data_IF_807285509687
#
_entry.id   IF_807285509687
#
_cell.length_a   1.000
_cell.length_b   1.000
_cell.length_c   1.000
_cell.angle_alpha   90.00
_cell.angle_beta   90.00
_cell.angle_gamma   90.00
#
_symmetry.space_group_name_H-M   'P 1'
#
loop_
_entity.id
_entity.type
_entity.pdbx_description
1 polymer ?
#
# COMPACT_ATOMS: atom_id res chain seq x y z
N UNK A 1 25.00 41.82 2.93
CA UNK A 1 23.84 41.52 3.25
C UNK A 1 23.67 39.94 3.46
N UNK A 2 24.48 39.97 4.64
CA UNK A 2 24.35 38.42 5.72
C UNK A 2 23.45 38.59 6.68
N UNK A 3 22.04 38.01 6.50
CA UNK A 3 21.06 38.03 7.95
C UNK A 3 19.80 36.95 7.26
N UNK A 4 20.09 35.83 7.63
CA UNK A 4 18.61 35.43 8.09
C UNK A 4 18.73 33.54 8.39
N UNK A 5 20.02 33.15 8.50
CA UNK A 5 20.72 32.18 9.24
C UNK A 5 19.85 31.63 10.37
N UNK A 6 19.65 32.25 11.09
CA UNK A 6 20.09 32.59 12.73
C UNK A 6 18.35 32.24 12.89
N UNK A 7 17.63 32.67 12.64
CA UNK A 7 16.27 32.44 12.77
C UNK A 7 15.79 31.39 12.83
N UNK A 8 16.30 30.50 11.94
CA UNK A 8 15.07 29.01 11.34
C UNK A 8 16.26 28.11 12.35
N UNK A 9 17.12 28.16 12.85
CA UNK A 9 17.64 27.34 14.36
C UNK A 9 17.39 27.54 15.28
N UNK A 10 16.75 28.40 15.77
CA UNK A 10 15.83 28.57 16.46
C UNK A 10 14.92 27.91 17.39
N UNK A 11 13.82 28.18 15.84
CA UNK A 11 12.45 27.38 15.92
C UNK A 11 12.31 25.86 15.77
N UNK A 12 13.53 24.96 15.43
CA UNK A 12 13.81 23.86 15.47
C UNK A 12 13.88 22.98 16.62
N UNK A 13 14.78 23.92 17.56
CA UNK A 13 14.97 23.36 18.74
C UNK A 13 14.00 23.38 19.86
N UNK A 14 13.00 24.49 19.06
CA UNK A 14 12.01 24.63 20.25
C UNK A 14 11.12 23.33 20.14
N UNK A 15 10.96 22.36 18.79
CA UNK A 15 9.84 20.94 18.68
C UNK A 15 10.66 20.13 19.07
N UNK A 16 11.79 20.18 19.04
CA UNK A 16 12.82 18.61 19.38
C UNK A 16 12.59 18.11 21.04
N UNK A 17 12.03 19.34 21.69
CA UNK A 17 11.71 18.96 22.99
C UNK A 17 10.40 18.64 23.34
N UNK A 18 9.54 18.06 22.99
CA UNK A 18 8.39 18.01 22.75
C UNK A 18 8.41 15.96 22.48
N UNK A 19 9.55 15.77 21.86
CA UNK A 19 8.97 14.14 21.78
C UNK A 19 9.95 13.43 22.30
N UNK A 20 9.44 12.12 21.94
CA UNK A 20 9.81 11.24 23.23
C UNK A 20 11.20 11.14 22.31
N UNK A 21 12.28 10.40 22.81
CA UNK A 21 13.77 10.19 22.58
C UNK A 21 14.13 8.85 21.50
N UNK A 22 13.24 8.21 21.22
CA UNK A 22 12.97 7.30 20.24
C UNK A 22 13.05 8.52 18.43
N UNK A 23 12.33 9.54 18.40
CA UNK A 23 11.91 9.92 17.36
C UNK A 23 13.23 11.28 16.88
N UNK A 24 13.94 11.34 18.03
CA UNK A 24 14.91 12.14 17.94
C UNK A 24 16.26 11.81 17.54
N UNK A 25 16.56 10.28 17.41
CA UNK A 25 17.71 9.42 16.67
C UNK A 25 16.68 9.54 14.95
N UNK A 26 15.95 9.05 14.82
CA UNK A 26 15.36 8.91 13.10
C UNK A 26 14.87 9.98 12.40
N UNK A 27 15.46 11.24 13.11
CA UNK A 27 15.19 12.49 12.52
C UNK A 27 16.65 13.49 12.43
N UNK A 28 17.29 12.63 13.11
CA UNK A 28 19.21 13.18 12.88
C UNK A 28 19.81 12.24 11.95
N UNK A 29 19.34 11.14 11.49
CA UNK A 29 19.54 10.71 10.37
C UNK A 29 19.90 11.13 9.29
N UNK A 30 20.16 12.33 8.60
CA UNK A 30 20.59 12.91 7.60
C UNK A 30 21.90 13.12 6.96
N UNK A 31 22.33 12.02 7.23
CA UNK A 31 23.68 11.66 6.07
C UNK A 31 23.03 10.67 5.19
N UNK A 32 23.62 10.31 4.10
CA UNK A 32 22.87 9.81 3.14
C UNK A 32 22.74 8.41 3.22
N UNK A 33 21.64 7.76 4.05
CA UNK A 33 21.95 6.38 5.19
C UNK A 33 21.64 5.50 3.42
N UNK A 34 22.38 3.98 3.94
CA UNK A 34 22.61 3.22 3.83
C UNK A 34 21.33 2.76 3.09
N UNK A 35 20.47 2.17 1.71
CA UNK A 35 19.22 1.79 1.82
C UNK A 35 18.83 0.77 2.90
N UNK A 36 17.63 1.07 3.60
CA UNK A 36 17.08 0.12 4.52
C UNK A 36 16.92 -0.82 4.01
N UNK A 37 16.93 -1.97 4.53
CA UNK A 37 17.02 -3.25 3.86
C UNK A 37 14.87 -3.42 3.86
N UNK A 38 14.85 -4.24 2.54
CA UNK A 38 13.50 -4.80 2.79
C UNK A 38 13.26 -5.33 4.59
N UNK A 39 13.66 -6.15 4.90
CA UNK A 39 14.02 -6.73 5.73
C UNK A 39 13.10 -5.71 7.30
N UNK A 40 14.12 -4.97 7.33
CA UNK A 40 13.95 -3.74 8.25
C UNK A 40 12.56 -3.23 8.15
N UNK A 41 12.30 -2.41 6.84
CA UNK A 41 10.45 -2.31 6.81
C UNK A 41 9.85 -3.24 7.05
N UNK A 42 10.14 -4.28 7.04
CA UNK A 42 8.84 -5.54 7.50
C UNK A 42 8.46 -5.15 8.89
N UNK A 43 10.02 -5.22 9.22
CA UNK A 43 10.04 -5.52 10.88
C UNK A 43 9.54 -4.07 11.48
N UNK A 44 9.88 -3.03 10.94
CA UNK A 44 8.84 -1.77 11.12
C UNK A 44 7.67 -1.44 11.14
N UNK A 45 7.26 -1.81 10.06
CA UNK A 45 5.74 -2.31 9.87
C UNK A 45 4.85 -3.36 10.72
N UNK A 46 5.87 -4.12 11.36
CA UNK A 46 5.22 -5.67 12.09
C UNK A 46 5.20 -4.92 13.46
N UNK A 47 5.80 -3.54 14.03
CA UNK A 47 6.24 -2.95 15.12
C UNK A 47 4.31 -2.00 15.18
N UNK A 48 4.86 -1.44 13.93
CA UNK A 48 3.61 -0.55 14.06
C UNK A 48 2.20 -0.98 13.91
N UNK A 49 2.02 -2.66 13.54
CA UNK A 49 0.77 -3.18 13.55
C UNK A 49 0.77 -3.70 15.14
N UNK A 50 1.49 -3.84 16.00
CA UNK A 50 1.53 -4.16 17.00
C UNK A 50 1.18 -2.78 17.79
N UNK A 51 1.44 -1.90 17.41
CA UNK A 51 0.74 -0.42 18.07
C UNK A 51 -0.64 -0.28 18.53
N UNK A 52 -1.08 -0.71 16.87
CA UNK A 52 -2.24 -0.37 16.56
C UNK A 52 -3.31 -1.32 17.26
N UNK A 53 -2.51 -2.68 17.28
CA UNK A 53 -3.49 -3.74 18.17
C UNK A 53 -3.57 -3.09 19.81
N UNK A 54 -2.86 -2.37 20.15
CA UNK A 54 -2.73 -1.91 21.68
C UNK A 54 -3.80 -1.07 21.81
N UNK A 55 -3.60 0.20 20.79
CA UNK A 55 -4.98 1.07 20.27
C UNK A 55 -6.25 0.83 20.51
N UNK A 56 -5.93 0.03 19.31
CA UNK A 56 -7.90 -0.73 19.84
C UNK A 56 -8.55 -0.69 20.93
N UNK A 57 -9.53 -0.28 20.95
CA UNK A 57 -10.56 0.03 22.10
C UNK A 57 -11.28 -1.70 21.74
N UNK A 58 -11.23 -2.97 22.33
CA UNK A 58 -11.90 -3.94 22.23
C UNK A 58 -13.36 -4.01 22.13
N UNK A 59 -13.77 -4.25 20.93
CA UNK A 59 -15.37 -4.16 20.59
C UNK A 59 -15.90 -5.16 20.83
N UNK A 60 -16.49 -5.14 22.15
CA UNK A 60 -18.05 -5.77 22.89
C UNK A 60 -18.32 -6.90 23.19
N UNK A 61 -18.53 -7.16 24.14
CA UNK A 61 -18.96 -7.68 24.78
C UNK A 61 -19.11 -7.77 26.49
N UNK A 62 -20.26 -7.63 27.63
CA UNK A 62 -20.21 -7.27 28.61
C UNK A 62 -19.35 -8.24 30.02
N UNK A 63 -18.96 -7.55 30.46
CA UNK A 63 -17.95 -8.06 31.71
C UNK A 63 -16.52 -7.67 31.14
N UNK A 64 -15.96 -6.38 31.12
CA UNK A 64 -14.61 -5.89 31.14
C UNK A 64 -13.94 -6.71 32.01
N UNK A 65 -12.75 -7.43 32.11
CA UNK A 65 -11.69 -7.56 32.71
C UNK A 65 -10.97 -6.02 32.36
N UNK A 66 -10.37 -5.40 33.49
CA UNK A 66 -10.20 -4.38 33.74
C UNK A 66 -8.99 -3.72 32.15
N UNK A 67 -8.57 -2.43 31.98
CA UNK A 67 -7.78 -1.83 31.42
C UNK A 67 -6.60 -2.23 31.85
N UNK A 68 -5.59 -3.06 30.79
CA UNK A 68 -4.92 -3.68 31.36
C UNK A 68 -3.31 -2.58 31.28
N UNK A 69 -3.01 -2.30 32.80
CA UNK A 69 -2.67 -1.60 33.54
C UNK A 69 -0.83 -1.47 34.56
N UNK A 70 -0.32 -2.72 33.72
CA UNK A 70 0.98 -3.26 33.42
C UNK A 70 1.74 -2.35 32.70
N UNK A 71 2.76 -2.63 33.89
CA UNK A 71 4.15 -1.62 32.58
C UNK A 71 4.45 -2.37 31.92
N UNK A 72 3.91 -3.33 30.85
CA UNK A 72 4.31 -3.97 29.34
C UNK A 72 4.13 -3.03 28.56
N UNK A 73 4.27 -1.64 28.19
CA UNK A 73 3.53 -0.94 27.46
C UNK A 73 4.43 -0.19 26.71
N UNK A 74 5.51 0.44 27.72
CA UNK A 74 6.83 1.53 27.44
C UNK A 74 7.57 0.38 26.19
N UNK A 75 7.37 -0.62 25.76
CA UNK A 75 8.47 -1.55 25.09
C UNK A 75 7.82 -1.84 23.56
N UNK A 76 6.55 -1.86 23.18
CA UNK A 76 6.24 -1.72 21.75
C UNK A 76 5.81 -3.20 21.56
N UNK A 77 5.78 -3.95 21.85
CA UNK A 77 5.74 -5.48 21.74
C UNK A 77 5.00 -6.34 22.74
N UNK A 78 3.22 -6.69 22.64
CA UNK A 78 2.89 -7.53 23.44
C UNK A 78 2.81 -9.17 23.09
N UNK A 79 2.81 -9.50 24.29
CA UNK A 79 2.37 -11.04 24.42
C UNK A 79 1.34 -11.63 23.93
N UNK A 80 0.21 -10.44 24.50
CA UNK A 80 -1.09 -10.90 23.50
C UNK A 80 -1.46 -10.80 21.90
N UNK A 81 -0.99 -10.01 21.54
CA UNK A 81 -0.56 -10.26 20.27
C UNK A 81 0.40 -11.15 19.93
N UNK A 82 1.03 -11.43 20.02
CA UNK A 82 2.23 -12.82 20.17
C UNK A 82 1.47 -13.97 20.06
N UNK A 83 0.30 -14.41 21.00
CA UNK A 83 -0.48 -15.33 20.80
C UNK A 83 -1.26 -15.15 19.80
N UNK A 84 -1.88 -14.18 19.63
CA UNK A 84 -3.06 -13.92 18.49
C UNK A 84 -2.33 -14.26 17.12
N UNK A 85 -1.14 -13.72 17.12
CA UNK A 85 -0.40 -13.97 15.79
C UNK A 85 0.06 -15.62 15.44
N UNK A 86 0.09 -16.33 16.97
CA UNK A 86 0.77 -17.94 16.54
C UNK A 86 -0.70 -18.84 16.37
N UNK A 87 -1.76 -18.37 16.89
CA UNK A 87 -3.59 -18.53 16.93
C UNK A 87 -4.09 -18.39 15.48
N UNK A 88 -3.21 -17.06 14.78
CA UNK A 88 -3.65 -17.25 13.22
C UNK A 88 -2.84 -18.14 12.26
N UNK A 89 -1.54 -18.34 12.60
CA UNK A 89 -0.56 -19.02 11.91
C UNK A 89 -1.18 -20.60 12.59
N UNK A 90 -1.57 -21.34 13.56
CA UNK A 90 -2.15 -22.72 13.75
C UNK A 90 -3.35 -22.92 12.91
N UNK A 91 -4.28 -21.68 13.08
CA UNK A 91 -5.47 -21.80 11.52
C UNK A 91 -5.38 -22.18 10.71
N UNK A 92 -4.40 -21.08 10.17
CA UNK A 92 -3.71 -21.25 8.35
C UNK A 92 -3.19 -22.71 8.27
N UNK A 93 -1.99 -22.96 9.09
CA UNK A 93 -1.86 -24.24 8.77
C UNK A 93 -2.94 -25.82 9.13
N UNK A 94 -3.69 -25.45 9.79
CA UNK A 94 -5.14 -26.14 9.44
C UNK A 94 -5.85 -26.31 8.15
N UNK A 95 -5.97 -24.87 8.05
CA UNK A 95 -6.67 -24.52 6.70
C UNK A 95 -5.81 -25.10 5.49
N UNK A 96 -4.62 -24.52 5.68
CA UNK A 96 -3.64 -25.42 4.15
C UNK A 96 -3.67 -26.84 4.42
N UNK A 97 -3.70 -27.57 5.63
CA UNK A 97 -3.96 -29.00 5.37
C UNK A 97 -2.25 -29.81 5.86
N UNK A 98 -1.52 -28.59 6.49
CA UNK A 98 0.07 -29.01 6.51
C UNK A 98 0.89 -29.45 7.86
N UNK A 99 1.42 -30.23 8.13
CA UNK A 99 2.33 -30.33 9.45
C UNK A 99 3.70 -29.48 9.33
N UNK A 100 3.73 -29.22 8.08
CA UNK A 100 5.23 -28.48 8.12
C UNK A 100 6.46 -27.61 8.79
N UNK A 101 5.12 -27.26 9.88
CA UNK A 101 5.57 -25.99 10.72
C UNK A 101 4.89 -26.11 12.47
N UNK A 102 4.19 -27.57 12.53
CA UNK A 102 3.67 -27.99 13.83
C UNK A 102 4.47 -27.91 14.98
N UNK A 103 5.83 -28.74 15.03
CA UNK A 103 7.10 -28.43 15.78
C UNK A 103 7.70 -26.88 15.94
N UNK A 104 7.52 -26.04 15.04
CA UNK A 104 7.92 -24.89 15.62
C UNK A 104 6.43 -23.85 16.27
N UNK A 105 5.53 -23.90 15.64
CA UNK A 105 4.28 -24.01 16.12
C UNK A 105 3.92 -24.03 18.08
N UNK A 106 4.54 -25.26 18.18
CA UNK A 106 4.63 -25.72 19.64
C UNK A 106 5.65 -25.67 20.31
N UNK A 107 7.00 -25.50 19.59
CA UNK A 107 7.94 -24.78 20.40
C UNK A 107 7.58 -22.75 20.86
N UNK A 108 7.24 -22.21 20.00
CA UNK A 108 6.90 -20.92 19.98
C UNK A 108 5.80 -20.59 21.05
N UNK A 109 4.86 -21.45 20.85
CA UNK A 109 3.61 -21.35 21.57
C UNK A 109 4.27 -22.07 23.72
N UNK A 110 5.12 -23.05 23.86
CA UNK A 110 6.15 -23.01 24.82
C UNK A 110 6.65 -21.90 24.90
N UNK A 111 7.78 -21.00 24.45
CA UNK A 111 8.56 -19.67 24.77
C UNK A 111 7.42 -18.90 25.48
N UNK A 112 5.77 -18.86 24.73
CA UNK A 112 4.97 -17.85 24.88
C UNK A 112 4.71 -17.87 26.32
N UNK A 113 4.20 -19.12 26.66
CA UNK A 113 3.83 -19.72 28.46
C UNK A 113 4.49 -19.21 29.31
N UNK A 114 5.90 -19.37 28.72
CA UNK A 114 7.06 -19.67 29.92
C UNK A 114 7.25 -17.50 29.75
N UNK A 115 7.03 -16.79 28.95
CA UNK A 115 7.07 -15.65 28.77
C UNK A 115 6.07 -14.62 29.69
N UNK A 116 4.78 -15.84 29.44
CA UNK A 116 3.64 -15.13 30.14
C UNK A 116 3.27 -15.16 31.86
N UNK A 117 4.61 -16.36 32.29
CA UNK A 117 4.78 -16.91 33.61
C UNK A 117 6.03 -15.83 34.32
N UNK A 118 6.83 -15.22 33.58
CA UNK A 118 7.39 -14.40 34.20
C UNK A 118 7.32 -13.22 34.87
N UNK A 119 7.60 -13.22 35.62
CA UNK A 119 7.10 -12.05 36.66
C UNK A 119 7.52 -10.30 35.92
N UNK A 120 8.67 -10.46 35.00
CA UNK A 120 8.73 -9.72 34.03
C UNK A 120 9.68 -9.69 33.22
N UNK A 121 9.11 -10.25 31.86
CA UNK A 121 9.53 -10.87 31.04
C UNK A 121 10.53 -9.97 30.52
N UNK A 122 12.12 -10.46 29.88
CA UNK A 122 12.95 -9.38 28.98
C UNK A 122 12.00 -8.92 28.10
N UNK A 123 12.06 -7.56 27.41
CA UNK A 123 11.94 -6.82 26.42
C UNK A 123 12.43 -8.00 24.94
N UNK A 124 13.92 -8.06 24.91
CA UNK A 124 14.21 -8.78 23.86
C UNK A 124 13.37 -9.52 23.71
N UNK A 125 13.49 -10.47 24.50
CA UNK A 125 12.73 -12.11 24.45
C UNK A 125 11.41 -11.90 23.45
N UNK A 126 10.88 -11.02 24.27
CA UNK A 126 9.63 -10.58 23.88
C UNK A 126 9.13 -10.31 22.30
N UNK A 127 10.08 -9.56 21.91
CA UNK A 127 10.42 -8.81 20.42
C UNK A 127 10.55 -10.17 19.25
N UNK A 128 11.93 -10.56 19.82
CA UNK A 128 12.41 -11.68 19.08
C UNK A 128 11.10 -13.20 18.97
N UNK A 129 10.47 -13.39 20.08
CA UNK A 129 9.35 -13.74 19.74
C UNK A 129 8.38 -14.00 19.14
N UNK A 130 7.93 -12.41 18.64
CA UNK A 130 6.87 -12.13 18.21
C UNK A 130 7.26 -11.73 16.92
N UNK A 131 8.36 -11.54 16.78
CA UNK A 131 9.38 -11.28 14.75
C UNK A 131 9.76 -12.68 14.65
N UNK A 132 9.75 -13.95 15.32
CA UNK A 132 9.90 -15.08 15.07
C UNK A 132 8.46 -16.15 14.76
N UNK A 133 7.12 -15.47 14.99
CA UNK A 133 5.94 -15.87 14.81
C UNK A 133 5.31 -15.55 14.10
N UNK A 134 5.77 -13.59 13.56
CA UNK A 134 5.71 -13.27 11.90
C UNK A 134 6.09 -13.87 10.99
N UNK A 135 7.54 -14.31 11.07
CA UNK A 135 8.19 -14.67 9.93
C UNK A 135 7.48 -16.06 9.81
N UNK A 136 7.37 -17.13 10.84
CA UNK A 136 7.01 -18.31 10.75
C UNK A 136 5.17 -18.46 10.04
N UNK A 137 4.46 -17.45 10.42
CA UNK A 137 2.79 -16.93 9.61
C UNK A 137 2.97 -16.40 8.15
N UNK A 138 4.28 -15.70 7.73
CA UNK A 138 4.56 -15.27 6.33
C UNK A 138 5.18 -16.86 5.75
N UNK A 139 5.95 -17.16 6.55
CA UNK A 139 6.25 -18.57 5.66
C UNK A 139 5.27 -19.42 5.35
N UNK A 140 4.48 -19.58 6.42
CA UNK A 140 3.19 -20.47 6.08
C UNK A 140 2.19 -20.18 4.97
N UNK A 141 1.81 -18.89 5.13
CA UNK A 141 1.51 -18.41 4.37
C UNK A 141 1.91 -18.28 2.45
N UNK A 142 3.16 -18.21 2.21
CA UNK A 142 3.69 -18.66 1.17
C UNK A 142 3.55 -19.86 0.80
N UNK A 143 3.33 -21.41 1.62
CA UNK A 143 3.18 -22.31 1.08
C UNK A 143 1.74 -22.51 0.29
N UNK A 144 1.06 -21.68 0.55
CA UNK A 144 -0.48 -21.47 0.19
C UNK A 144 -0.54 -22.06 -1.57
N UNK A 145 -0.45 -23.44 -2.26
CA UNK A 145 -1.00 -23.85 -3.38
C UNK A 145 -1.57 -22.44 -4.64
N UNK A 146 -2.49 -21.73 -3.40
CA UNK A 146 -3.05 -20.65 -4.62
C UNK A 146 -2.17 -19.06 -4.83
N UNK A 147 -1.19 -19.55 -4.25
CA UNK A 147 -0.21 -18.47 -4.32
C UNK A 147 1.11 -18.87 -5.44
N UNK A 148 -0.12 -19.42 -6.65
CA UNK A 148 0.96 -19.72 -7.98
C UNK A 148 1.01 -18.93 -8.79
N UNK A 149 1.96 -17.85 -8.72
CA UNK A 149 2.42 -16.91 -9.38
C UNK A 149 3.11 -16.17 -9.35
N UNK A 150 4.18 -15.19 -10.01
CA UNK A 150 5.69 -15.22 -9.29
C UNK A 150 5.79 -13.48 -9.76
N UNK A 151 4.35 -13.20 -10.28
CA UNK A 151 4.61 -11.41 -10.39
C UNK A 151 3.20 -10.74 -10.02
N UNK A 152 3.46 -9.30 -9.34
CA UNK A 152 2.19 -8.61 -8.60
C UNK A 152 1.90 -7.16 -9.63
N UNK A 153 1.30 -7.09 -9.76
CA UNK A 153 0.61 -5.66 -10.99
C UNK A 153 0.34 -4.85 -9.78
N UNK A 154 1.04 -3.56 -9.52
CA UNK A 154 0.22 -2.60 -9.09
C UNK A 154 0.58 -1.02 -9.36
N UNK A 155 -0.56 -0.39 -8.95
CA UNK A 155 0.04 1.25 -9.22
C UNK A 155 0.08 2.05 -8.24
N UNK A 156 1.42 2.58 -8.02
CA UNK A 156 2.10 3.96 -7.30
C UNK A 156 1.27 5.18 -7.83
N UNK A 157 0.59 6.21 -7.13
CA UNK A 157 -0.09 7.19 -7.49
C UNK A 157 -0.35 7.75 -6.14
N UNK A 158 -0.01 9.25 -6.04
CA UNK A 158 -0.75 10.58 -5.05
C UNK A 158 -2.04 10.44 -4.59
N UNK A 159 -1.91 11.14 -3.55
CA UNK A 159 -3.59 11.14 -3.11
C UNK A 159 -3.62 12.35 -4.09
N UNK A 160 -5.04 12.30 -4.61
CA UNK A 160 -6.01 13.25 -5.46
C UNK A 160 -5.86 14.61 -4.82
N UNK A 161 -5.50 15.86 -5.85
CA UNK A 161 -5.46 17.25 -4.65
C UNK A 161 -7.00 17.51 -4.98
N UNK A 162 -7.36 19.11 -4.32
CA UNK A 162 -8.09 19.70 -4.17
C UNK A 162 -9.09 18.88 -2.65
N UNK A 163 -10.53 18.46 -3.14
CA UNK A 163 -11.43 18.49 -1.84
C UNK A 163 -10.99 17.28 -1.60
N UNK A 164 -10.67 16.84 -0.47
CA UNK A 164 -11.05 15.16 0.15
C UNK A 164 -11.79 14.32 0.02
N UNK A 165 -12.18 13.53 -0.71
CA UNK A 165 -14.02 13.19 -0.91
C UNK A 165 -13.46 11.99 -1.82
N UNK A 166 -14.66 10.84 -1.33
CA UNK A 166 -14.16 9.48 -1.87
C UNK A 166 -14.40 9.24 -3.55
N UNK A 167 -14.75 10.17 -4.09
CA UNK A 167 -15.35 10.23 -5.59
C UNK A 167 -13.87 11.21 -6.53
N UNK A 168 -13.82 12.25 -5.83
CA UNK A 168 -12.67 13.12 -6.75
C UNK A 168 -11.37 12.45 -6.72
N UNK A 169 -10.80 10.74 -6.18
CA UNK A 169 -9.89 10.41 -6.74
C UNK A 169 -9.78 9.72 -8.31
N UNK A 170 -11.19 9.88 -8.66
CA UNK A 170 -11.23 9.85 -10.02
C UNK A 170 -11.29 10.32 -10.68
N UNK A 171 -11.49 12.01 -10.51
CA UNK A 171 -11.40 13.05 -11.46
C UNK A 171 -9.68 12.88 -12.23
N UNK A 172 -9.32 13.24 -12.97
CA UNK A 172 -8.62 13.83 -13.92
C UNK A 172 -7.86 14.83 -13.35
N UNK A 173 -8.87 16.09 -13.40
CA UNK A 173 -8.69 17.26 -12.99
C UNK A 173 -8.32 17.62 -11.32
N UNK A 174 -8.38 16.33 -10.52
CA UNK A 174 -7.52 16.38 -9.20
C UNK A 174 -6.36 15.58 -9.33
N UNK A 175 -5.91 14.88 -10.05
CA UNK A 175 -4.67 13.96 -10.48
C UNK A 175 -3.59 14.83 -10.11
N UNK A 176 -2.50 14.50 -9.23
CA UNK A 176 -1.33 15.15 -8.88
C UNK A 176 -0.28 13.69 -9.76
N UNK A 177 0.39 14.51 -10.69
CA UNK A 177 1.45 14.02 -10.94
C UNK A 177 2.41 12.85 -10.04
N UNK A 178 2.52 11.62 -10.67
CA UNK A 178 3.66 11.11 -9.93
C UNK A 178 2.97 9.39 -9.62
N UNK A 179 4.03 8.58 -9.59
CA UNK A 179 3.98 7.10 -9.37
C UNK A 179 4.18 6.43 -10.73
N UNK A 180 3.37 5.57 -10.95
CA UNK A 180 3.54 4.71 -12.24
C UNK A 180 2.84 2.95 -12.05
N UNK A 181 3.06 2.29 -13.10
CA UNK A 181 2.81 0.97 -12.87
C UNK A 181 4.00 0.54 -12.83
N UNK A 182 3.92 -0.84 -11.62
CA UNK A 182 5.11 -1.54 -11.65
C UNK A 182 4.49 -2.66 -11.16
N UNK A 183 6.09 -3.69 -11.69
CA UNK A 183 5.43 -5.50 -11.28
C UNK A 183 6.52 -5.39 -10.20
N UNK A 184 6.16 -6.00 -9.06
CA UNK A 184 6.60 -7.00 -8.05
C UNK A 184 7.22 -8.93 -8.50
N UNK A 185 7.94 -8.68 -8.76
CA UNK A 185 8.62 -9.51 -9.11
C UNK A 185 9.30 -10.83 -8.02
N UNK A 186 9.05 -12.05 -8.78
CA UNK A 186 8.92 -12.99 -7.10
C UNK A 186 8.47 -12.55 -5.57
N UNK A 187 7.28 -12.19 -6.01
CA UNK A 187 6.92 -12.04 -4.56
C UNK A 187 6.84 -12.22 -3.38
N UNK A 188 7.28 -14.12 -3.25
CA UNK A 188 6.86 -14.58 -2.46
C UNK A 188 8.63 -15.47 -2.21
N UNK A 189 9.05 -15.70 -2.65
CA UNK A 189 10.79 -15.47 -2.26
C UNK A 189 11.45 -14.66 -1.77
N UNK A 190 12.94 -14.86 -1.85
CA UNK A 190 13.75 -14.52 -1.29
C UNK A 190 14.39 -13.09 -1.36
N UNK A 191 14.08 -12.75 -2.79
CA UNK A 191 15.01 -11.56 -3.38
C UNK A 191 13.95 -10.38 -3.80
N UNK A 192 12.64 -10.50 -3.83
CA UNK A 192 11.23 -9.73 -4.59
C UNK A 192 11.96 -8.69 -5.13
N UNK A 193 11.90 -8.17 -6.64
CA UNK A 193 12.12 -7.39 -6.81
C UNK A 193 11.61 -6.65 -7.80
N UNK A 194 10.70 -4.70 -7.53
CA UNK A 194 10.25 -3.65 -8.30
C UNK A 194 10.47 -3.42 -9.48
N UNK A 195 9.65 -3.45 -10.10
CA UNK A 195 9.67 -3.28 -11.66
C UNK A 195 9.16 -2.27 -12.04
N UNK A 196 9.57 -1.21 -12.67
CA UNK A 196 8.56 -0.14 -13.70
C UNK A 196 8.19 -0.82 -14.66
N UNK A 197 6.92 -1.17 -15.02
CA UNK A 197 6.57 -1.25 -16.35
C UNK A 197 7.03 -0.78 -17.50
N UNK A 198 6.33 0.71 -17.17
CA UNK A 198 6.77 1.79 -18.43
C UNK A 198 7.94 2.39 -18.54
N UNK A 199 9.28 2.04 -17.83
CA UNK A 199 10.33 2.65 -17.75
C UNK A 199 11.33 2.37 -19.51
N UNK A 200 10.34 2.22 -20.07
CA UNK A 200 10.93 2.15 -21.56
C UNK A 200 9.92 2.65 -22.70
N UNK A 201 8.44 2.22 -22.52
CA UNK A 201 7.26 2.24 -23.13
C UNK A 201 7.10 3.69 -23.78
N UNK A 202 7.12 3.35 -24.89
CA UNK A 202 6.51 4.97 -26.03
C UNK A 202 5.15 4.32 -26.21
N UNK A 203 4.35 5.33 -26.46
CA UNK A 203 2.78 5.16 -26.75
C UNK A 203 2.77 5.16 -27.99
N UNK A 204 2.52 4.21 -29.05
CA UNK A 204 2.37 3.64 -29.98
C UNK A 204 1.26 4.02 -31.20
N UNK A 205 0.17 4.16 -30.50
CA UNK A 205 -1.26 5.06 -30.76
C UNK A 205 -2.03 6.22 -29.90
N UNK A 206 -3.15 6.27 -30.77
CA UNK A 206 -3.59 7.90 -30.22
C UNK A 206 -3.09 8.94 -30.29
N UNK A 207 -3.97 9.75 -29.29
CA UNK A 207 -3.71 10.90 -28.97
C UNK A 207 -2.21 11.27 -28.58
N UNK A 208 -1.66 10.90 -27.92
CA UNK A 208 -0.28 10.29 -27.18
C UNK A 208 0.66 9.83 -28.14
N UNK A 209 0.57 9.41 -28.85
CA UNK A 209 1.68 8.97 -30.17
C UNK A 209 2.84 9.64 -30.04
N UNK A 210 3.96 8.63 -29.49
CA UNK A 210 5.40 8.82 -29.47
C UNK A 210 5.35 9.86 -28.19
N UNK A 211 5.12 9.79 -27.04
CA UNK A 211 4.88 10.50 -25.97
C UNK A 211 5.52 8.99 -24.61
N UNK A 212 6.37 9.46 -24.01
CA UNK A 212 5.98 8.40 -22.68
C UNK A 212 5.26 8.90 -21.16
N UNK A 213 4.78 7.94 -21.02
CA UNK A 213 3.72 8.39 -19.58
C UNK A 213 4.73 8.56 -18.39
N UNK A 214 5.26 9.73 -17.82
CA UNK A 214 6.16 10.38 -17.31
C UNK A 214 5.61 11.13 -15.83
N UNK A 215 4.78 12.07 -16.56
CA UNK A 215 4.47 13.14 -15.62
C UNK A 215 2.85 13.11 -15.54
N UNK A 216 2.06 12.12 -15.54
CA UNK A 216 0.35 11.83 -14.87
C UNK A 216 0.32 11.24 -14.00
N UNK A 217 -0.76 10.82 -14.07
CA UNK A 217 -1.37 9.57 -12.36
C UNK A 217 -1.93 8.29 -13.52
N UNK A 218 -1.99 7.43 -12.55
CA UNK A 218 -2.59 5.99 -12.70
C UNK A 218 -3.13 5.67 -12.37
N UNK A 219 -4.30 5.20 -12.58
CA UNK A 219 -5.57 4.56 -11.95
C UNK A 219 -5.94 3.08 -12.80
N UNK A 220 -6.82 2.27 -11.35
CA UNK A 220 -7.18 0.86 -12.27
C UNK A 220 -6.64 -0.03 -12.67
N UNK A 221 -5.55 -0.36 -12.57
CA UNK A 221 -4.97 -1.35 -13.61
C UNK A 221 -5.88 -2.85 -13.31
N UNK A 222 -5.81 -3.73 -14.68
CA UNK A 222 -6.60 -4.24 -15.00
C UNK A 222 -5.70 -5.71 -15.61
N UNK A 223 -5.61 -7.00 -15.40
CA UNK A 223 -4.81 -7.72 -16.01
C UNK A 223 -5.74 -8.97 -16.84
N UNK A 224 -5.44 -9.03 -17.84
CA UNK A 224 -6.14 -10.26 -19.27
C UNK A 224 -5.96 -11.32 -18.53
N UNK A 225 -7.29 -12.50 -18.37
CA UNK A 225 -7.32 -13.86 -18.31
C UNK A 225 -5.91 -14.27 -18.50
N UNK A 226 -5.29 -14.08 -19.47
CA UNK A 226 -3.79 -14.62 -19.66
C UNK A 226 -2.79 -14.72 -19.07
N UNK A 227 -2.61 -13.38 -18.46
CA UNK A 227 -1.97 -12.40 -18.27
C UNK A 227 -1.18 -11.36 -18.92
N UNK A 228 -1.20 -11.88 -20.16
CA UNK A 228 -0.14 -11.11 -21.30
C UNK A 228 -0.32 -9.58 -21.31
N UNK A 229 -1.43 -8.84 -21.60
CA UNK A 229 -2.20 -7.99 -21.63
C UNK A 229 -2.64 -6.99 -20.31
N UNK A 230 -2.39 -5.63 -20.07
CA UNK A 230 -2.96 -4.93 -18.97
C UNK A 230 -3.48 -3.73 -19.55
N UNK A 231 -4.39 -3.27 -18.98
CA UNK A 231 -5.52 -2.05 -19.18
C UNK A 231 -5.45 -0.88 -17.97
N UNK A 232 -5.04 0.00 -18.02
CA UNK A 232 -5.06 1.04 -16.66
C UNK A 232 -5.70 2.31 -17.59
N UNK A 233 -5.71 3.15 -16.78
CA UNK A 233 -6.05 4.49 -16.98
C UNK A 233 -5.26 5.34 -16.22
N UNK A 234 -4.75 6.42 -17.19
CA UNK A 234 -4.10 7.71 -17.53
C UNK A 234 -4.56 9.13 -17.79
N UNK A 235 -3.97 9.92 -16.97
CA UNK A 235 -4.52 11.02 -16.94
C UNK A 235 -2.95 12.36 -16.92
N UNK A 236 -3.00 13.03 -17.47
CA UNK A 236 -1.82 14.00 -17.73
C UNK A 236 -2.12 15.31 -16.94
N UNK A 237 -3.05 15.41 -15.79
CA UNK A 237 -2.76 16.42 -14.83
C UNK A 237 -2.23 17.39 -15.21
N UNK A 238 -3.20 17.69 -15.76
CA UNK A 238 -3.31 19.62 -16.44
C UNK A 238 -4.17 20.48 -16.49
N UNK A 239 -4.88 20.14 -15.25
CA UNK A 239 -5.75 21.15 -14.57
C UNK A 239 -4.76 21.67 -14.01
N UNK A 240 -5.75 23.20 -14.29
CA UNK A 240 -5.20 24.33 -13.44
C UNK A 240 -5.86 25.19 -12.39
N UNK A 241 -7.63 24.26 -12.22
CA UNK A 241 -8.79 24.49 -11.34
C UNK A 241 -9.53 23.24 -11.24
N UNK A 242 -10.23 23.42 -10.08
CA UNK A 242 -11.59 22.28 -9.87
C UNK A 242 -12.34 22.04 -10.88
N UNK A 243 -12.92 20.72 -11.20
CA UNK A 243 -14.06 20.60 -11.74
C UNK A 243 -13.70 21.38 -13.67
N UNK A 244 -12.41 20.83 -13.86
CA UNK A 244 -12.04 21.10 -15.54
C UNK A 244 -11.93 19.69 -15.96
N UNK A 245 -12.59 19.78 -17.52
CA UNK A 245 -12.45 18.42 -18.09
C UNK A 245 -12.29 18.70 -19.48
N UNK A 246 -11.29 18.07 -20.22
CA UNK A 246 -10.78 18.20 -21.53
C UNK A 246 -9.93 16.70 -21.35
N UNK A 247 -9.03 16.58 -22.73
CA UNK A 247 -8.57 15.43 -23.06
C UNK A 247 -7.29 15.53 -22.14
N UNK A 248 -6.85 16.57 -22.00
CA UNK A 248 -5.53 16.77 -20.74
C UNK A 248 -5.53 16.49 -19.49
N UNK A 249 -6.63 16.52 -19.06
CA UNK A 249 -7.44 16.92 -18.45
C UNK A 249 -7.98 15.47 -17.29
N UNK A 250 -8.28 14.35 -17.83
CA UNK A 250 -9.42 13.54 -17.73
C UNK A 250 -8.49 12.22 -17.70
N UNK A 251 -8.97 11.10 -17.17
CA UNK A 251 -8.46 9.67 -16.84
C UNK A 251 -8.66 9.23 -19.06
N UNK A 252 -8.21 8.65 -19.21
CA UNK A 252 -8.03 7.74 -20.36
C UNK A 252 -7.72 6.37 -20.29
N UNK A 253 -8.40 5.33 -20.87
CA UNK A 253 -8.19 4.32 -20.90
C UNK A 253 -6.72 3.65 -22.19
N UNK A 254 -5.30 2.89 -21.77
CA UNK A 254 -4.65 2.42 -21.89
C UNK A 254 -4.52 1.32 -22.05
N UNK A 255 -3.76 0.49 -23.18
CA UNK A 255 -3.25 -1.15 -23.11
C UNK A 255 -1.66 -1.18 -23.34
N UNK A 256 -1.12 -1.85 -22.30
CA UNK A 256 0.19 -2.42 -22.48
C UNK A 256 0.66 -3.95 -22.55
N UNK A 257 1.53 -4.42 -23.25
CA UNK A 257 1.70 -5.92 -22.79
C UNK A 257 2.59 -6.16 -21.56
N UNK A 258 2.74 -7.41 -20.94
CA UNK A 258 2.73 -7.48 -19.55
C UNK A 258 4.59 -7.28 -19.64
N UNK A 259 4.87 -7.27 -20.55
CA UNK A 259 6.50 -7.23 -20.77
C UNK A 259 7.10 -5.62 -21.53
N UNK A 260 6.03 -4.41 -21.15
CA UNK A 260 5.84 -3.03 -21.33
C UNK A 260 5.99 -2.94 -23.13
N UNK A 261 5.47 -3.88 -23.71
CA UNK A 261 5.19 -3.38 -25.48
C UNK A 261 3.88 -3.08 -25.76
N UNK A 262 3.89 -2.53 -27.02
CA UNK A 262 2.44 -2.42 -27.90
C UNK A 262 1.50 -1.26 -26.41
N UNK A 263 2.09 -0.67 -26.75
CA UNK A 263 1.31 0.70 -25.59
C UNK A 263 0.36 1.85 -26.57
N UNK A 264 -0.54 1.35 -26.59
CA UNK A 264 -1.66 2.35 -27.13
C UNK A 264 -2.63 2.87 -25.96
N UNK A 265 -3.24 4.19 -26.43
CA UNK A 265 -4.24 4.87 -25.99
C UNK A 265 -5.48 4.34 -26.50
N UNK A 266 -6.74 3.92 -25.87
CA UNK A 266 -7.99 3.65 -25.73
C UNK A 266 -8.82 4.21 -26.13
N UNK A 267 -8.97 5.53 -25.50
CA UNK A 267 -10.28 6.49 -25.24
C UNK A 267 -9.37 7.89 -25.10
N UNK A 268 -10.61 8.41 -25.71
CA UNK A 268 -9.81 10.17 -26.03
C UNK A 268 -11.22 10.83 -25.67
N UNK A 269 -10.97 12.01 -24.97
CA UNK A 269 -11.97 13.28 -25.35
C UNK A 269 -11.84 13.79 -24.23
N UNK A 270 -13.33 14.68 -23.68
CA UNK A 270 -13.06 15.33 -22.43
C UNK A 270 -13.63 15.25 -21.12
N UNK A 271 -13.64 12.94 -21.29
CA UNK A 271 -14.65 12.64 -20.59
C UNK A 271 -13.51 11.70 -19.58
N UNK A 272 -13.85 11.34 -18.33
CA UNK A 272 -13.25 10.20 -18.09
C UNK A 272 -13.13 9.09 -18.16
N UNK A 273 -12.59 8.17 -18.81
CA UNK A 273 -12.75 6.90 -18.78
C UNK A 273 -11.66 6.29 -17.77
N UNK A 274 -12.27 5.05 -17.01
CA UNK A 274 -11.20 4.56 -15.79
C UNK A 274 -12.40 2.81 -15.36
N UNK A 275 -11.40 2.33 -14.23
CA UNK A 275 -12.14 1.32 -14.32
C UNK A 275 -12.37 0.37 -15.14
N UNK A 276 -11.28 0.00 -16.18
CA UNK A 276 -11.57 -0.90 -17.11
C UNK A 276 -11.32 -2.34 -16.75
N UNK A 277 -12.65 -3.60 -17.50
CA UNK A 277 -12.31 -5.05 -17.15
C UNK A 277 -12.93 -5.76 -18.17
N UNK A 278 -11.75 -6.84 -18.62
CA UNK A 278 -11.67 -7.58 -19.81
C UNK A 278 -12.95 -8.36 -19.99
N UNK A 279 -13.91 -8.46 -20.86
CA UNK A 279 -15.21 -9.89 -20.84
C UNK A 279 -14.62 -10.62 -21.53
N UNK A 280 -15.04 -11.89 -21.57
CA UNK A 280 -14.70 -13.30 -21.51
C UNK A 280 -14.62 -13.30 -22.99
N UNK A 281 -15.52 -12.10 -24.02
CA UNK A 281 -15.05 -11.96 -25.18
C UNK A 281 -13.44 -11.58 -26.05
N UNK A 282 -13.13 -10.97 -25.26
CA UNK A 282 -12.10 -10.23 -25.32
C UNK A 282 -12.04 -8.46 -25.32
N UNK A 283 -13.63 -7.78 -25.50
CA UNK A 283 -14.13 -7.46 -24.80
C UNK A 283 -13.50 -6.17 -23.90
N UNK A 284 -13.71 -4.89 -23.70
CA UNK A 284 -13.72 -4.53 -22.60
C UNK A 284 -14.30 -3.10 -22.33
N UNK A 285 -14.94 -3.14 -20.92
CA UNK A 285 -16.08 -2.86 -20.44
C UNK A 285 -14.97 -1.53 -19.64
N UNK A 286 -15.79 -0.09 -19.49
CA UNK A 286 -15.47 0.84 -17.92
C UNK A 286 -16.17 1.23 -17.84
N UNK A 287 -16.02 2.43 -16.76
CA UNK A 287 -16.66 3.16 -16.45
C UNK A 287 -16.19 4.42 -17.34
N UNK A 288 -17.52 5.37 -17.72
CA UNK A 288 -17.52 6.46 -18.34
C UNK A 288 -18.39 8.07 -17.30
N UNK A 289 -17.73 8.87 -17.62
CA UNK A 289 -18.19 10.06 -17.48
C UNK A 289 -19.37 10.86 -18.66
N UNK A 290 -18.46 10.03 -19.88
CA UNK A 290 -19.70 10.93 -21.27
C UNK A 290 -21.13 10.67 -21.39
N UNK A 291 -21.79 10.03 -20.12
CA UNK A 291 -23.09 10.12 -20.50
C UNK A 291 -23.85 11.53 -20.01
N UNK A 292 -22.90 12.29 -18.83
CA UNK A 292 -22.84 13.71 -18.48
C UNK A 292 -24.25 13.53 -17.52
N UNK A 293 -24.21 14.54 -16.50
CA UNK A 293 -25.25 14.82 -15.17
C UNK A 293 -24.45 14.86 -14.19
N UNK A 294 -24.95 15.18 -13.06
CA UNK A 294 -24.53 15.41 -11.96
C UNK A 294 -25.44 14.68 -10.58
N UNK A 295 -24.86 14.05 -9.93
CA UNK A 295 -25.75 13.91 -8.51
C UNK A 295 -26.96 14.72 -7.77
N UNK A 296 -28.05 14.33 -7.64
CA UNK A 296 -28.79 15.95 -7.22
C UNK A 296 -28.67 16.44 -5.66
N UNK A 297 -27.65 15.88 -5.27
CA UNK A 297 -27.42 15.97 -3.74
C UNK A 297 -25.91 16.69 -3.54
N UNK A 298 -25.90 17.73 -3.10
CA UNK A 298 -24.54 18.39 -2.98
C UNK A 298 -23.67 18.89 -3.98
N UNK A 299 -22.52 18.75 -4.09
CA UNK A 299 -21.50 19.49 -5.00
C UNK A 299 -21.44 18.80 -6.54
N UNK A 300 -21.07 19.44 -7.49
CA UNK A 300 -20.76 19.07 -8.46
C UNK A 300 -20.03 17.57 -8.56
N UNK A 301 -20.51 16.25 -8.75
CA UNK A 301 -20.25 15.33 -8.72
C UNK A 301 -20.87 14.16 -10.00
N UNK A 302 -19.84 14.11 -11.13
CA UNK A 302 -20.44 13.52 -12.49
C UNK A 302 -21.04 12.01 -12.43
N UNK A 303 -22.06 11.70 -13.21
CA UNK A 303 -22.71 10.40 -13.07
C UNK A 303 -21.84 9.67 -13.84
N UNK A 304 -21.37 8.54 -12.87
CA UNK A 304 -20.93 7.68 -14.09
C UNK A 304 -21.54 6.34 -14.06
N UNK A 305 -21.17 6.28 -15.44
CA UNK A 305 -21.98 4.72 -16.18
C UNK A 305 -20.63 3.74 -16.59
N UNK A 306 -20.84 2.59 -16.90
CA UNK A 306 -20.59 1.61 -17.82
C UNK A 306 -21.50 1.25 -18.90
#
# INVERSE_FOLDING_TARGET
MQTNHVAVRWFLAGLLAALPPVWVKVLLAAAPSAPVSLQALIEADWVQQDELFNRSPAQGAAGAPAAVTTAEDASGVTLAHTGRVLDRAARLAERLQTEAFAANLADMRGQLAALQSAASPPWEARRELYFNARRLLRKLAFTNPLLDFDRILFVKRHDSGGVFHMCDQYYGCNGVPGGGLFVLEDPFGDEPRVRDLLAGAVVEKGRLAGRRLVDGAFLSPEVSFDGEEILFAFGECRATETYQWGPEISYHIFRVGADGSGLAQLTDGPWNDFDPCYLPNGRIVFVSERRGGYLRCGRHCPVYTM
#
